data_IF_133170214403
#
_entry.id   IF_133170214403
#
_cell.length_a   1.000
_cell.length_b   1.000
_cell.length_c   1.000
_cell.angle_alpha   90.00
_cell.angle_beta   90.00
_cell.angle_gamma   90.00
#
_symmetry.space_group_name_H-M   'P 1'
#
loop_
_entity.id
_entity.type
_entity.pdbx_description
1 polymer ?
#
# COMPACT_ATOMS: atom_id res chain seq x y z
N UNK A 1 19.16 7.64 -6.42
CA UNK A 1 19.14 6.83 -5.40
C UNK A 1 19.08 7.34 -3.94
N UNK A 2 17.09 7.33 -4.03
CA UNK A 2 16.75 7.52 -2.87
C UNK A 2 17.27 6.64 -1.82
N UNK A 3 17.31 6.93 -0.59
CA UNK A 3 18.14 6.35 0.26
C UNK A 3 16.43 5.51 0.62
N UNK A 4 16.59 3.91 0.20
CA UNK A 4 15.36 2.92 0.95
C UNK A 4 15.56 3.13 2.53
N UNK A 5 14.40 3.31 3.26
CA UNK A 5 14.01 3.03 4.53
C UNK A 5 14.84 1.79 5.00
N UNK A 6 15.93 1.69 5.18
CA UNK A 6 16.75 0.30 5.98
C UNK A 6 16.24 0.41 7.11
N UNK A 7 15.76 -0.33 7.89
CA UNK A 7 15.69 -1.70 7.13
C UNK A 7 14.30 -2.65 7.74
N UNK A 8 13.22 -3.08 7.25
CA UNK A 8 13.07 -4.67 7.42
C UNK A 8 13.82 -5.49 7.23
N UNK A 9 14.65 -5.89 7.64
CA UNK A 9 15.63 -6.90 7.48
C UNK A 9 15.43 -8.39 7.72
N UNK A 10 14.06 -8.89 7.74
CA UNK A 10 13.71 -9.81 7.69
C UNK A 10 12.00 -10.40 7.04
N UNK A 11 11.47 -8.95 6.54
CA UNK A 11 10.01 -9.27 5.69
C UNK A 11 9.94 -8.59 4.76
N UNK A 12 9.46 -9.03 3.26
CA UNK A 12 9.19 -8.06 2.56
C UNK A 12 7.62 -6.86 2.70
N UNK A 13 7.57 -6.30 2.36
CA UNK A 13 6.26 -5.64 2.70
C UNK A 13 4.72 -6.01 2.19
N UNK A 14 4.81 -6.31 1.34
CA UNK A 14 3.78 -7.98 0.52
C UNK A 14 3.69 -8.59 1.49
N UNK A 15 4.88 -9.75 1.89
CA UNK A 15 4.68 -10.58 2.92
C UNK A 15 3.81 -9.99 4.81
N UNK A 16 4.43 -9.20 4.68
CA UNK A 16 3.79 -8.83 6.01
C UNK A 16 2.39 -8.10 5.38
N UNK A 17 1.55 -7.70 4.51
CA UNK A 17 0.43 -7.69 3.97
C UNK A 17 -0.36 -8.79 4.17
N UNK A 18 0.42 -10.02 3.47
CA UNK A 18 -0.18 -11.28 3.60
C UNK A 18 -0.71 -11.54 5.11
N UNK A 19 0.55 -11.62 5.65
CA UNK A 19 0.63 -12.00 6.86
C UNK A 19 -0.47 -10.97 7.85
N UNK A 20 -0.86 -10.36 7.55
CA UNK A 20 -1.47 -8.78 8.45
C UNK A 20 -2.74 -9.98 8.24
N UNK A 21 -3.88 -10.10 7.11
CA UNK A 21 -5.03 -10.35 6.31
C UNK A 21 -5.00 -11.80 7.12
N UNK A 22 -4.23 -12.68 7.00
CA UNK A 22 -4.15 -13.94 8.19
C UNK A 22 -4.61 -13.92 8.90
N UNK A 23 -4.09 -12.97 9.92
CA UNK A 23 -4.25 -12.70 11.03
C UNK A 23 -5.99 -11.70 11.51
N UNK A 24 -5.96 -10.92 10.89
CA UNK A 24 -7.01 -10.77 11.06
C UNK A 24 -8.38 -11.42 10.71
N UNK A 25 -7.78 -12.14 9.60
CA UNK A 25 -8.84 -13.25 8.92
C UNK A 25 -9.15 -14.60 10.07
N UNK A 26 -7.92 -14.84 10.78
CA UNK A 26 -7.67 -15.49 11.79
C UNK A 26 -8.54 -15.31 13.33
N UNK A 27 -8.35 -14.07 13.21
CA UNK A 27 -9.11 -13.58 14.58
C UNK A 27 -10.64 -13.10 14.33
N UNK A 28 -11.23 -13.09 13.15
CA UNK A 28 -12.37 -12.20 12.73
C UNK A 28 -12.56 -11.10 13.06
N UNK A 29 -11.09 -10.69 12.85
CA UNK A 29 -11.55 -9.01 12.85
C UNK A 29 -11.96 -8.51 11.48
N UNK A 30 -12.22 -6.66 11.62
CA UNK A 30 -12.24 -6.23 10.40
C UNK A 30 -10.88 -6.02 9.69
N UNK A 31 -10.42 -5.83 8.37
CA UNK A 31 -9.83 -5.70 7.90
C UNK A 31 -9.19 -4.27 8.49
N UNK A 32 -7.91 -4.01 8.53
CA UNK A 32 -6.92 -2.74 8.57
C UNK A 32 -6.77 -2.23 7.53
N UNK A 33 -6.46 -1.04 7.05
CA UNK A 33 -6.06 -0.71 6.31
C UNK A 33 -4.33 -0.42 5.79
N UNK A 34 -4.29 -1.30 5.17
CA UNK A 34 -2.67 -1.07 4.38
C UNK A 34 -2.02 -0.43 3.53
N UNK A 35 -0.87 0.51 4.14
CA UNK A 35 -0.70 1.18 2.67
C UNK A 35 0.53 1.04 2.40
N UNK A 36 1.01 0.89 1.35
CA UNK A 36 2.54 0.52 0.96
C UNK A 36 3.27 1.83 0.18
N UNK A 37 4.32 2.50 0.60
CA UNK A 37 4.91 3.67 0.45
C UNK A 37 6.01 2.94 -0.63
N UNK A 38 5.91 3.08 -2.35
CA UNK A 38 7.21 2.60 -2.69
C UNK A 38 7.86 3.72 -3.76
N UNK A 39 9.49 3.57 -3.56
CA UNK A 39 10.22 4.39 -4.43
C UNK A 39 10.12 3.87 -5.57
N UNK A 40 9.92 2.81 -6.11
CA UNK A 40 9.56 2.53 -7.56
C UNK A 40 9.25 1.07 -7.75
N UNK A 41 7.69 1.31 -8.79
CA UNK A 41 7.03 0.00 -8.80
C UNK A 41 6.27 -0.14 -10.07
N UNK A 42 7.11 -1.27 -10.98
CA UNK A 42 6.27 -1.53 -11.80
C UNK A 42 5.12 -2.05 -11.93
N UNK A 43 4.05 -2.51 -12.95
CA UNK A 43 3.20 -2.80 -12.71
C UNK A 43 2.73 -4.13 -12.26
N UNK A 44 3.94 -4.98 -12.13
CA UNK A 44 3.54 -6.48 -11.76
C UNK A 44 3.96 -6.06 -9.95
N UNK A 45 4.76 -5.15 -9.47
CA UNK A 45 5.33 -5.23 -8.28
C UNK A 45 3.51 -4.42 -7.26
N UNK A 46 3.04 -3.39 -8.27
CA UNK A 46 1.61 -2.96 -8.31
C UNK A 46 0.48 -3.90 -8.01
N UNK A 47 0.35 -4.69 -8.86
CA UNK A 47 -0.39 -6.08 -8.94
C UNK A 47 -0.15 -7.08 -7.77
N UNK A 48 0.75 -7.42 -7.65
CA UNK A 48 1.30 -8.35 -6.27
C UNK A 48 0.79 -7.78 -5.31
N UNK A 49 1.38 -6.55 -5.08
CA UNK A 49 0.68 -5.58 -3.87
C UNK A 49 -0.63 -5.62 -3.19
N UNK A 50 -1.95 -5.37 -4.13
CA UNK A 50 -3.49 -4.97 -4.35
C UNK A 50 -3.61 -6.69 -4.03
N UNK A 51 -3.20 -8.02 -4.86
CA UNK A 51 -3.14 -9.34 -4.35
C UNK A 51 -2.63 -9.68 -2.85
N UNK A 52 -1.69 -8.98 -2.00
CA UNK A 52 -1.59 -9.27 -1.03
C UNK A 52 -2.20 -8.68 0.06
N UNK A 53 -3.57 -8.34 -0.60
CA UNK A 53 -4.25 -7.03 0.49
C UNK A 53 -4.13 -5.97 0.81
N UNK A 54 -2.69 -4.89 0.41
CA UNK A 54 -2.70 -3.87 0.39
C UNK A 54 -3.72 -2.62 -0.61
N UNK A 55 -4.38 -1.77 0.78
CA UNK A 55 -5.47 -1.33 -0.10
C UNK A 55 -5.12 -0.03 -1.13
N UNK A 56 -4.01 0.51 -0.66
CA UNK A 56 -3.89 1.51 -1.26
C UNK A 56 -2.06 1.70 -1.45
N UNK A 57 -1.37 1.91 -2.78
CA UNK A 57 -0.26 1.92 -3.11
C UNK A 57 0.33 3.52 -3.95
N UNK A 58 0.55 4.32 -3.21
CA UNK A 58 1.31 5.72 -3.78
C UNK A 58 2.85 5.19 -4.19
N UNK A 59 3.03 6.33 -5.02
CA UNK A 59 4.59 6.25 -5.32
C UNK A 59 4.94 7.40 -4.94
N UNK A 60 6.34 7.09 -4.23
CA UNK A 60 6.80 8.54 -3.21
C UNK A 60 7.86 9.57 -4.43
N UNK A 61 7.79 10.63 -4.81
CA UNK A 61 7.31 11.44 -2.98
C UNK A 61 5.79 11.52 -3.05
N UNK A 62 4.61 11.02 -2.05
CA UNK A 62 3.46 11.09 -2.19
C UNK A 62 3.28 12.65 -0.96
N UNK A 63 2.69 13.19 -1.77
CA UNK A 63 2.32 14.32 -1.27
C UNK A 63 1.66 14.45 0.72
N UNK A 64 2.00 14.96 1.11
CA UNK A 64 1.52 15.09 3.03
C UNK A 64 -0.10 15.68 2.74
N UNK A 65 -0.27 16.25 1.67
CA UNK A 65 -1.51 16.83 1.01
C UNK A 65 -2.26 15.96 0.82
N UNK A 66 -2.25 14.79 -0.61
CA UNK A 66 -2.62 13.97 -0.67
C UNK A 66 -2.76 13.02 0.18
N UNK A 67 -1.61 12.41 1.25
CA UNK A 67 -1.92 11.47 2.38
C UNK A 67 -3.34 12.09 3.47
N UNK A 68 -3.00 13.17 3.73
CA UNK A 68 -3.87 13.99 4.38
C UNK A 68 -5.71 13.74 3.57
N UNK A 69 -5.94 13.62 2.48
CA UNK A 69 -6.76 14.19 2.40
C UNK A 69 -7.62 12.66 1.95
N UNK A 70 -6.89 11.30 1.57
CA UNK A 70 -7.03 10.05 1.55
C UNK A 70 -7.29 9.80 3.06
N UNK A 71 -6.77 9.98 4.06
CA UNK A 71 -6.73 9.41 5.73
C UNK A 71 -8.19 10.61 6.31
N UNK A 72 -8.40 11.29 5.55
CA UNK A 72 -9.55 11.83 5.89
C UNK A 72 -11.10 11.59 5.33
N UNK A 73 -10.82 10.96 4.37
CA UNK A 73 -11.80 10.39 3.75
C UNK A 73 -12.34 9.02 3.45
N UNK A 74 -10.85 8.29 4.38
CA UNK A 74 -10.74 6.86 4.57
C UNK A 74 -12.36 6.39 5.72
N UNK A 75 -13.01 5.24 4.90
CA UNK A 75 -13.75 4.61 5.99
C UNK A 75 -13.50 3.01 5.54
N UNK A 76 -13.58 1.98 6.44
CA UNK A 76 -13.25 0.83 6.57
C UNK A 76 -13.77 0.04 5.43
N UNK A 77 -15.54 0.54 4.91
CA UNK A 77 -16.22 0.23 3.58
C UNK A 77 -15.77 0.94 2.42
N UNK A 78 -14.23 1.47 2.50
CA UNK A 78 -14.23 1.89 1.33
C UNK A 78 -13.41 0.99 0.47
N UNK A 79 -13.70 0.41 -1.01
CA UNK A 79 -12.80 0.02 -1.86
C UNK A 79 -11.33 0.21 -1.97
N UNK A 80 -10.47 -1.05 -2.26
CA UNK A 80 -9.17 -0.64 -2.84
C UNK A 80 -9.44 0.32 -4.05
N UNK A 81 -8.61 1.79 -3.33
CA UNK A 81 -8.34 2.74 -4.72
C UNK A 81 -6.89 1.74 -5.15
N UNK A 82 -7.06 1.95 -6.48
CA UNK A 82 -6.24 1.79 -7.69
C UNK A 82 -5.76 3.10 -7.90
N UNK A 83 -4.66 3.99 -7.69
CA UNK A 83 -4.54 5.20 -7.98
C UNK A 83 -4.71 4.85 -9.32
N UNK A 84 -5.07 5.59 -10.21
CA UNK A 84 -5.09 6.32 -11.82
C UNK A 84 -3.72 6.18 -12.44
N UNK A 85 -3.04 5.46 -12.76
CA UNK A 85 -2.15 5.36 -13.63
C UNK A 85 -1.72 7.05 -13.99
N UNK A 86 -1.14 7.93 -13.44
CA UNK A 86 -0.93 9.02 -13.62
C UNK A 86 1.06 8.66 -14.72
N UNK A 87 0.60 7.76 -15.78
CA UNK A 87 1.57 7.43 -16.68
C UNK A 87 2.01 9.28 -17.35
N UNK A 88 3.00 9.95 -16.04
CA UNK A 88 3.60 11.05 -16.91
C UNK A 88 4.66 10.75 -18.20
N UNK A 89 4.05 10.79 -19.04
CA UNK A 89 4.59 10.14 -21.02
C UNK A 89 5.60 11.97 -20.60
N UNK A 90 7.40 11.76 -20.68
CA UNK A 90 8.21 12.43 -20.77
C UNK A 90 8.65 11.92 -22.18
#
# INVERSE_FOLDING_TARGET
MAENDISIPVMNGIDSARGIRELENERGQKPAMIIALTGLASASVRQEAFSSGINFFPTKPVSFNELRKFLNDWTPDMEPQTPGVSERRI
#
